data_IF_709402171530
#
_entry.id   IF_709402171530
#
_cell.length_a   1.000
_cell.length_b   1.000
_cell.length_c   1.000
_cell.angle_alpha   90.00
_cell.angle_beta   90.00
_cell.angle_gamma   90.00
#
_symmetry.space_group_name_H-M   'P 1'
#
loop_
_entity.id
_entity.type
_entity.pdbx_description
1 polymer ?
#
# COMPACT_ATOMS: atom_id res chain seq x y z
N UNK A 1 41.72 5.90 -13.68
CA UNK A 1 41.60 4.57 -13.41
C UNK A 1 40.28 4.02 -12.51
N UNK A 2 40.42 4.91 -11.26
CA UNK A 2 39.40 4.81 -9.93
C UNK A 2 37.93 4.25 -10.40
N UNK A 3 36.95 5.26 -11.37
CA UNK A 3 36.04 5.00 -11.77
C UNK A 3 35.15 3.82 -12.01
N UNK A 4 36.34 2.61 -12.67
CA UNK A 4 35.60 1.88 -13.57
C UNK A 4 35.67 0.75 -12.58
N UNK A 5 37.10 0.80 -12.03
CA UNK A 5 36.90 -0.52 -11.45
C UNK A 5 35.65 -0.48 -9.73
N UNK A 6 35.03 0.92 -9.51
CA UNK A 6 33.83 1.11 -9.00
C UNK A 6 32.73 0.63 -9.60
N UNK A 7 32.82 0.81 -10.78
CA UNK A 7 31.63 0.47 -11.40
C UNK A 7 31.44 -1.17 -11.17
N UNK A 8 32.68 -1.86 -11.58
CA UNK A 8 32.59 -3.47 -11.30
C UNK A 8 32.56 -3.79 -10.45
N UNK A 9 32.64 -3.07 -9.44
CA UNK A 9 32.63 -3.78 -7.69
C UNK A 9 30.79 -3.45 -7.44
N UNK A 10 30.55 -2.17 -8.02
CA UNK A 10 28.92 -2.41 -8.27
C UNK A 10 28.08 -3.50 -8.98
N UNK A 11 28.10 -3.92 -10.11
CA UNK A 11 27.73 -5.13 -10.71
C UNK A 11 28.18 -6.37 -10.21
N UNK A 12 29.25 -6.36 -9.52
CA UNK A 12 29.08 -7.81 -8.79
C UNK A 12 28.82 -7.68 -7.36
N UNK A 13 28.44 -6.33 -6.46
CA UNK A 13 27.92 -6.40 -5.48
C UNK A 13 26.27 -6.76 -6.01
N UNK A 14 25.73 -6.06 -6.77
CA UNK A 14 24.30 -5.91 -7.15
C UNK A 14 24.15 -7.37 -7.96
N UNK A 15 25.28 -8.14 -8.43
CA UNK A 15 25.05 -9.52 -9.15
C UNK A 15 24.82 -10.81 -7.95
N UNK A 16 25.46 -10.49 -6.54
CA UNK A 16 25.74 -11.25 -5.52
C UNK A 16 24.29 -11.05 -4.43
N UNK A 17 23.78 -9.47 -4.34
CA UNK A 17 22.48 -9.58 -3.53
C UNK A 17 21.66 -10.55 -4.69
N UNK A 18 21.64 -9.71 -6.15
CA UNK A 18 20.56 -10.66 -6.93
C UNK A 18 21.15 -12.30 -7.38
N UNK A 19 21.06 -13.10 -6.99
CA UNK A 19 20.70 -14.34 -7.58
C UNK A 19 22.00 -15.55 -6.92
N UNK A 20 22.97 -15.02 -5.47
CA UNK A 20 23.95 -16.36 -4.98
C UNK A 20 23.78 -16.44 -3.82
N UNK A 21 23.47 -17.85 -3.07
CA UNK A 21 23.26 -18.40 -2.09
C UNK A 21 24.25 -18.05 -0.62
N UNK A 22 25.52 -17.59 -1.19
CA UNK A 22 26.92 -17.81 -0.52
C UNK A 22 27.37 -16.31 -0.08
N UNK A 23 26.89 -15.35 0.19
CA UNK A 23 27.26 -14.14 0.98
C UNK A 23 26.39 -14.09 2.08
N UNK A 24 27.30 -14.12 3.26
CA UNK A 24 26.58 -13.92 4.11
C UNK A 24 25.70 -12.43 4.48
N UNK A 25 24.81 -12.63 4.27
CA UNK A 25 23.72 -11.33 3.84
C UNK A 25 23.46 -10.33 4.84
N UNK A 26 24.14 -10.81 6.31
CA UNK A 26 24.09 -10.25 7.65
C UNK A 26 24.88 -9.16 7.61
N UNK A 27 25.85 -9.09 7.09
CA UNK A 27 27.05 -8.37 7.04
C UNK A 27 27.29 -6.96 5.67
N UNK A 28 26.26 -6.93 5.10
CA UNK A 28 26.28 -5.57 4.10
C UNK A 28 25.65 -4.82 4.73
N UNK A 29 26.39 -3.32 4.85
CA UNK A 29 25.74 -2.29 5.48
C UNK A 29 25.44 -1.96 3.85
N UNK A 30 23.92 -1.87 4.00
CA UNK A 30 22.70 -1.06 3.03
C UNK A 30 23.41 0.44 3.33
N UNK A 31 23.97 1.11 2.54
CA UNK A 31 23.67 3.01 1.90
C UNK A 31 22.78 3.19 1.71
N UNK A 32 22.22 3.97 1.11
CA UNK A 32 21.40 5.12 0.92
C UNK A 32 21.62 4.68 -0.35
N UNK A 33 22.98 4.94 -1.09
CA UNK A 33 22.88 4.88 -2.54
C UNK A 33 22.32 3.17 -3.09
N UNK A 34 22.67 1.98 -2.16
CA UNK A 34 22.56 0.61 -2.80
C UNK A 34 20.96 0.51 -2.26
N UNK A 35 20.30 1.15 -1.40
CA UNK A 35 19.33 1.29 -0.77
C UNK A 35 18.50 1.37 -2.56
N UNK A 36 18.35 2.89 -2.80
CA UNK A 36 18.29 3.75 -4.18
C UNK A 36 18.41 2.37 -5.59
N UNK A 37 19.26 2.09 -5.61
CA UNK A 37 19.75 0.55 -6.66
C UNK A 37 18.58 -0.17 -6.26
N UNK A 38 18.32 -0.81 -5.83
CA UNK A 38 17.80 -1.76 -5.30
C UNK A 38 15.95 -1.58 -5.58
N UNK A 39 15.57 -0.66 -4.87
CA UNK A 39 14.47 -0.19 -4.68
C UNK A 39 13.73 -0.14 -6.16
N UNK A 40 15.38 0.41 -7.66
CA UNK A 40 14.72 0.85 -8.73
C UNK A 40 14.67 -0.03 -9.83
N UNK A 41 15.53 -1.62 -9.22
CA UNK A 41 15.59 -2.62 -9.81
C UNK A 41 14.08 -3.86 -9.52
N UNK A 42 13.54 -3.38 -8.28
CA UNK A 42 11.82 -4.34 -7.89
C UNK A 42 11.09 -3.45 -9.34
N UNK A 43 10.97 -4.67 -9.55
CA UNK A 43 9.71 -4.65 -11.17
C UNK A 43 8.73 -5.67 -10.82
N UNK A 44 7.61 -5.10 -11.45
CA UNK A 44 6.10 -5.56 -11.19
C UNK A 44 7.13 -7.35 -11.58
N UNK A 45 6.58 -8.10 -10.92
CA UNK A 45 6.54 -10.15 -11.56
C UNK A 45 5.16 -9.91 -11.81
N UNK A 46 4.86 -10.83 -13.16
CA UNK A 46 4.00 -11.28 -13.92
C UNK A 46 3.41 -12.38 -12.95
N UNK A 47 1.61 -12.58 -12.90
CA UNK A 47 1.43 -13.73 -11.49
C UNK A 47 1.91 -15.20 -12.27
N UNK A 48 2.04 -15.22 -13.47
CA UNK A 48 2.65 -16.77 -14.11
C UNK A 48 4.29 -16.58 -13.92
N UNK A 49 5.17 -15.83 -13.31
CA UNK A 49 6.25 -15.73 -13.10
C UNK A 49 6.19 -15.85 -11.76
N UNK A 50 5.33 -16.36 -10.60
CA UNK A 50 5.85 -16.44 -9.47
C UNK A 50 6.16 -17.80 -8.85
N UNK A 51 7.13 -18.03 -7.91
CA UNK A 51 7.54 -18.77 -7.77
C UNK A 51 8.86 -19.38 -8.44
N UNK A 52 9.23 -18.65 -9.74
CA UNK A 52 10.18 -18.57 -10.58
C UNK A 52 11.28 -17.90 -9.71
N UNK A 53 13.00 -18.45 -10.13
CA UNK A 53 13.67 -17.64 -9.61
C UNK A 53 14.02 -16.44 -9.77
N UNK A 54 13.14 -15.50 -11.19
CA UNK A 54 13.56 -14.19 -10.29
C UNK A 54 12.87 -13.73 -9.53
N UNK A 55 11.40 -14.16 -9.10
CA UNK A 55 10.22 -14.19 -8.27
C UNK A 55 11.06 -14.08 -6.75
N UNK A 56 11.90 -15.44 -7.03
CA UNK A 56 12.97 -15.51 -5.40
C UNK A 56 13.47 -14.70 -4.74
N UNK A 57 14.11 -14.09 -5.97
CA UNK A 57 15.44 -13.21 -6.00
C UNK A 57 15.16 -11.99 -5.25
N UNK A 58 13.72 -11.27 -6.20
CA UNK A 58 12.71 -10.14 -5.81
C UNK A 58 12.39 -10.21 -4.46
N UNK A 59 12.00 -11.19 -4.06
CA UNK A 59 11.16 -11.65 -2.69
C UNK A 59 12.26 -11.32 -1.61
N UNK A 60 13.49 -12.22 -1.80
CA UNK A 60 14.60 -12.09 -1.18
C UNK A 60 15.13 -10.36 -1.09
N UNK A 61 14.99 -9.55 -1.81
CA UNK A 61 15.60 -8.33 -1.88
C UNK A 61 14.67 -7.26 -0.84
N UNK A 62 13.44 -7.69 -1.09
CA UNK A 62 11.80 -6.79 -0.98
C UNK A 62 12.23 -7.29 1.32
N UNK A 63 12.65 -8.77 1.22
CA UNK A 63 13.01 -9.04 2.75
C UNK A 63 14.23 -7.94 3.21
N UNK A 64 15.39 -7.69 2.41
CA UNK A 64 16.05 -7.61 2.87
C UNK A 64 16.09 -6.16 3.59
N UNK A 65 15.32 -5.11 2.29
CA UNK A 65 14.50 -3.83 2.83
C UNK A 65 14.50 -3.92 3.67
N UNK A 66 13.40 -4.56 3.65
CA UNK A 66 12.28 -4.25 5.72
C UNK A 66 13.18 -4.50 6.35
N UNK A 67 14.07 -6.00 6.38
CA UNK A 67 15.00 -5.79 7.51
C UNK A 67 15.58 -4.61 8.34
N UNK A 68 16.04 -4.43 7.03
CA UNK A 68 17.25 -2.96 7.45
C UNK A 68 16.31 -1.82 7.57
N UNK A 69 15.10 -1.25 7.04
CA UNK A 69 14.25 -0.51 7.31
C UNK A 69 13.56 -0.55 9.22
N UNK A 70 13.51 -1.62 9.30
CA UNK A 70 13.22 -1.96 10.84
C UNK A 70 14.81 -1.75 11.31
N UNK A 71 15.52 -2.17 11.26
CA UNK A 71 16.57 -1.28 12.06
C UNK A 71 17.08 -0.53 12.49
N UNK A 72 16.66 0.46 11.30
CA UNK A 72 16.95 1.94 11.08
C UNK A 72 15.65 2.66 11.82
N UNK A 73 14.32 2.14 12.35
CA UNK A 73 13.29 2.56 12.42
C UNK A 73 13.72 2.35 14.40
N UNK A 74 14.40 1.11 14.84
CA UNK A 74 14.61 0.78 15.99
C UNK A 74 15.80 0.79 16.77
N UNK A 75 16.92 1.69 15.70
CA UNK A 75 18.11 2.52 16.22
C UNK A 75 17.73 4.32 15.66
N UNK A 76 16.46 5.19 15.43
CA UNK A 76 15.90 6.15 15.55
C UNK A 76 17.16 6.71 14.29
N UNK A 77 17.40 6.19 13.23
CA UNK A 77 18.21 6.45 12.37
C UNK A 77 17.53 7.07 10.80
N UNK A 78 18.42 8.07 10.46
CA UNK A 78 17.72 8.20 9.00
C UNK A 78 16.88 7.22 8.30
N UNK A 79 15.48 7.49 8.10
CA UNK A 79 14.89 6.55 7.27
C UNK A 79 14.70 6.61 5.86
N UNK A 80 16.21 6.70 5.09
CA UNK A 80 16.31 6.13 3.40
C UNK A 80 15.60 5.38 2.54
N UNK A 81 15.40 4.15 3.51
CA UNK A 81 14.95 3.55 2.80
C UNK A 81 13.44 3.60 2.16
N UNK A 82 12.75 4.48 3.08
CA UNK A 82 11.39 4.80 3.51
C UNK A 82 11.11 6.04 2.47
N UNK A 83 11.78 6.83 2.48
CA UNK A 83 12.29 7.88 1.85
C UNK A 83 12.40 7.89 0.34
N UNK A 84 13.26 6.27 0.02
CA UNK A 84 13.69 5.82 -1.13
C UNK A 84 12.25 5.13 -2.22
N UNK A 85 11.67 4.46 -1.24
CA UNK A 85 10.44 3.72 -1.74
C UNK A 85 9.58 4.33 -1.49
N UNK A 86 9.39 5.68 -1.69
CA UNK A 86 8.12 6.64 -1.41
C UNK A 86 8.16 7.20 -2.41
N UNK A 87 9.81 7.56 -3.06
CA UNK A 87 10.50 8.76 -3.60
C UNK A 87 10.08 7.75 -5.11
N UNK A 88 10.38 6.46 -5.24
CA UNK A 88 10.39 5.94 -6.14
C UNK A 88 9.16 5.03 -6.73
N UNK A 89 7.98 5.63 -5.83
CA UNK A 89 6.42 5.20 -6.13
C UNK A 89 6.47 4.01 -5.65
N UNK A 90 7.12 3.41 -5.67
CA UNK A 90 7.13 1.78 -4.80
C UNK A 90 5.75 1.40 -3.64
N UNK A 91 5.36 2.24 -3.28
CA UNK A 91 3.51 2.60 -2.35
C UNK A 91 2.72 1.75 -2.79
N UNK A 92 3.03 0.58 -2.78
CA UNK A 92 2.30 -0.72 -3.04
C UNK A 92 2.22 -1.27 -1.68
N UNK A 93 2.86 -1.02 -0.45
CA UNK A 93 3.16 -1.63 0.88
C UNK A 93 1.58 -0.90 1.59
N UNK A 94 1.14 0.04 1.62
CA UNK A 94 0.25 -0.05 2.54
C UNK A 94 -1.17 -0.40 1.77
N UNK A 95 -1.47 -0.25 0.43
CA UNK A 95 -2.60 -0.94 -0.29
C UNK A 95 -2.37 -2.54 -0.20
N UNK A 96 -1.13 -3.11 -0.31
CA UNK A 96 -0.95 -4.27 0.01
C UNK A 96 -0.92 -5.18 1.59
N UNK A 97 -0.79 -4.15 2.53
CA UNK A 97 -0.59 -4.29 3.98
C UNK A 97 -2.52 -4.77 4.48
N UNK A 98 -2.69 -3.59 3.89
CA UNK A 98 -4.74 -3.56 4.13
C UNK A 98 -5.15 -4.67 3.35
N UNK A 99 -4.93 -4.79 1.90
CA UNK A 99 -5.57 -6.25 1.31
C UNK A 99 -4.79 -7.42 2.18
N UNK A 100 -4.15 -7.64 2.48
CA UNK A 100 -2.82 -8.86 3.51
C UNK A 100 -4.28 -8.79 4.71
N UNK A 101 -4.82 -7.62 4.94
CA UNK A 101 -5.19 -7.35 6.19
C UNK A 101 -6.91 -7.70 6.16
N UNK A 102 -7.10 -7.53 4.94
CA UNK A 102 -8.56 -8.09 4.74
C UNK A 102 -8.58 -9.49 4.17
N UNK A 103 -8.12 -10.60 4.04
CA UNK A 103 -7.73 -11.42 3.47
C UNK A 103 -7.20 -12.17 5.20
N UNK A 104 -7.22 -11.68 5.76
CA UNK A 104 -6.66 -12.50 7.18
C UNK A 104 -7.85 -11.56 8.18
N UNK A 105 -8.31 -10.84 8.16
CA UNK A 105 -9.51 -10.38 9.28
C UNK A 105 -11.10 -10.77 8.24
N UNK A 106 -10.77 -11.30 7.26
CA UNK A 106 -12.08 -12.39 6.60
C UNK A 106 -12.88 -13.29 8.03
N UNK A 107 -11.63 -13.92 8.29
CA UNK A 107 -11.71 -15.25 9.13
C UNK A 107 -11.68 -14.42 10.64
N UNK A 108 -12.84 -14.74 11.27
CA UNK A 108 -13.30 -14.76 13.09
C UNK A 108 -11.98 -14.70 13.98
N UNK A 109 -11.63 -16.40 14.20
CA UNK A 109 -10.41 -16.08 14.57
C UNK A 109 -9.15 -15.71 14.40
N UNK A 110 -8.99 -14.91 13.54
CA UNK A 110 -7.78 -13.98 13.15
C UNK A 110 -8.09 -12.48 14.18
N UNK A 111 -9.37 -12.00 13.27
CA UNK A 111 -9.95 -10.78 14.02
C UNK A 111 -9.86 -10.96 15.67
N UNK A 112 -10.07 -12.29 16.10
CA UNK A 112 -10.05 -12.40 17.56
C UNK A 112 -8.89 -12.69 18.07
N UNK A 113 -7.71 -12.91 17.12
CA UNK A 113 -6.40 -12.98 17.78
C UNK A 113 -6.01 -11.72 17.69
N UNK A 114 -5.99 -10.70 16.85
CA UNK A 114 -5.77 -8.97 16.98
C UNK A 114 -6.10 -8.26 18.34
N UNK A 115 -7.34 -8.73 18.89
CA UNK A 115 -7.17 -8.56 20.41
C UNK A 115 -7.25 -6.90 20.48
N UNK A 116 -6.33 -6.39 21.40
CA UNK A 116 -6.44 -5.03 21.44
C UNK A 116 -5.66 -3.88 20.29
N UNK A 117 -4.82 -4.84 19.47
CA UNK A 117 -4.40 -3.99 18.49
C UNK A 117 -5.27 -3.51 17.07
N UNK A 118 -6.58 -4.48 17.38
CA UNK A 118 -7.50 -3.82 16.32
C UNK A 118 -8.11 -2.30 16.24
N UNK A 119 -7.87 -1.92 17.71
CA UNK A 119 -8.23 -0.12 18.27
C UNK A 119 -7.33 0.76 17.00
N UNK A 120 -6.40 0.06 17.12
CA UNK A 120 -5.25 1.10 16.04
C UNK A 120 -6.14 0.99 14.77
N UNK A 121 -6.08 0.24 14.20
CA UNK A 121 -6.71 -0.67 12.95
C UNK A 121 -8.48 -0.06 12.91
N UNK A 122 -9.32 0.41 13.62
CA UNK A 122 -10.44 1.10 13.87
C UNK A 122 -10.13 2.64 13.73
N UNK A 123 -9.19 3.40 14.30
CA UNK A 123 -8.40 4.55 13.81
C UNK A 123 -8.59 4.90 12.72
N UNK A 124 -7.35 3.86 12.08
CA UNK A 124 -6.59 3.55 10.50
C UNK A 124 -7.80 3.96 9.63
N UNK A 125 -8.65 2.72 9.53
CA UNK A 125 -10.14 2.70 8.93
C UNK A 125 -11.30 3.91 9.07
N UNK A 126 -11.46 4.57 10.39
CA UNK A 126 -12.43 6.10 10.36
C UNK A 126 -11.77 6.52 9.60
N UNK A 127 -9.77 7.01 9.60
CA UNK A 127 -9.55 7.97 8.88
C UNK A 127 -9.89 8.06 7.27
N UNK A 128 -9.83 6.34 6.78
CA UNK A 128 -10.04 6.08 5.56
C UNK A 128 -11.43 6.39 5.11
N UNK A 129 -12.57 6.07 5.60
CA UNK A 129 -13.94 6.28 5.78
C UNK A 129 -14.08 7.91 5.38
N UNK A 130 -13.92 8.96 6.30
CA UNK A 130 -13.34 10.11 6.06
C UNK A 130 -13.01 10.35 5.14
N UNK A 131 -11.62 10.42 5.12
CA UNK A 131 -10.80 10.74 3.63
C UNK A 131 -12.01 10.44 2.23
N UNK A 132 -12.06 9.17 1.83
CA UNK A 132 -13.46 8.48 1.11
C UNK A 132 -14.42 9.65 1.16
N UNK A 133 -15.62 10.20 2.22
CA UNK A 133 -16.44 10.96 2.27
C UNK A 133 -15.63 12.64 1.85
N UNK A 134 -15.16 13.11 2.10
CA UNK A 134 -14.56 14.22 2.32
C UNK A 134 -14.07 14.28 0.72
N UNK A 135 -13.45 13.74 0.04
CA UNK A 135 -12.69 13.59 -1.31
C UNK A 135 -14.11 13.75 -1.96
N UNK A 136 -15.26 12.70 -1.95
CA UNK A 136 -16.32 12.86 -3.04
C UNK A 136 -17.25 13.99 -2.54
N UNK A 137 -17.13 14.64 -1.44
CA UNK A 137 -17.66 15.89 -1.30
C UNK A 137 -16.75 16.99 -2.80
N UNK A 138 -15.33 16.88 -2.47
CA UNK A 138 -14.54 17.98 -3.49
C UNK A 138 -14.47 17.52 -5.09
N UNK A 139 -15.56 16.12 -5.11
CA UNK A 139 -15.11 15.82 -6.68
C UNK A 139 -15.79 17.25 -7.54
N UNK A 140 -14.81 17.47 -8.58
CA UNK A 140 -14.76 18.67 -8.91
C UNK A 140 -16.37 18.15 -10.39
N UNK A 141 -17.14 19.06 -10.77
CA UNK A 141 -17.76 19.05 -11.99
C UNK A 141 -16.54 18.72 -12.87
N UNK A 142 -17.66 17.56 -14.03
CA UNK A 142 -16.73 17.08 -14.96
C UNK A 142 -15.68 18.33 -15.89
N UNK A 143 -14.47 18.04 -15.65
CA UNK A 143 -13.85 19.29 -15.90
C UNK A 143 -13.64 19.29 -17.40
N UNK A 144 -14.27 20.24 -18.38
CA UNK A 144 -14.44 20.62 -19.62
C UNK A 144 -13.16 20.27 -20.33
N UNK A 145 -13.92 19.34 -21.39
CA UNK A 145 -13.08 18.74 -22.42
C UNK A 145 -11.83 19.69 -22.46
N UNK A 146 -10.47 19.20 -22.32
CA UNK A 146 -9.31 19.47 -22.47
C UNK A 146 -8.83 18.44 -23.85
N UNK A 147 -9.48 19.38 -24.90
CA UNK A 147 -9.16 18.34 -26.31
C UNK A 147 -8.33 17.27 -26.31
N UNK A 148 -8.43 16.63 -27.03
CA UNK A 148 -7.60 15.26 -26.93
C UNK A 148 -6.97 15.16 -27.49
N UNK A 149 -5.33 15.92 -27.55
CA UNK A 149 -3.84 15.99 -27.61
C UNK A 149 -3.05 16.31 -26.98
N UNK A 150 -3.11 16.29 -25.36
CA UNK A 150 -1.87 16.24 -24.63
C UNK A 150 -1.70 14.80 -23.91
N UNK A 151 -0.91 14.20 -24.26
CA UNK A 151 -0.08 13.00 -23.19
C UNK A 151 0.10 13.55 -21.33
N UNK A 152 -0.83 12.94 -20.75
CA UNK A 152 -0.60 13.72 -19.43
C UNK A 152 0.78 13.73 -19.02
N UNK A 153 0.94 15.16 -18.41
CA UNK A 153 2.54 15.09 -17.69
C UNK A 153 2.42 13.80 -16.42
N UNK A 154 4.17 13.71 -16.23
CA UNK A 154 4.60 12.46 -15.97
C UNK A 154 3.79 12.04 -13.90
N UNK A 155 4.06 13.96 -14.15
CA UNK A 155 3.31 14.80 -12.64
C UNK A 155 1.95 14.36 -12.33
N UNK A 156 0.99 14.60 -13.58
CA UNK A 156 -0.24 14.64 -13.96
C UNK A 156 -0.92 12.79 -13.85
N UNK A 157 -0.09 12.12 -14.52
CA UNK A 157 -0.50 10.83 -14.21
C UNK A 157 0.27 9.56 -12.89
N UNK A 158 1.10 10.39 -12.51
CA UNK A 158 1.52 9.88 -10.91
C UNK A 158 0.35 10.53 -10.12
N UNK A 159 0.22 11.80 -9.68
CA UNK A 159 -1.16 11.83 -9.16
C UNK A 159 -2.57 11.45 -9.46
N UNK A 160 -2.93 11.26 -10.69
CA UNK A 160 -4.11 10.18 -10.89
C UNK A 160 -3.78 8.67 -10.27
N UNK A 161 -2.67 7.72 -10.62
CA UNK A 161 -2.28 6.72 -9.86
C UNK A 161 -2.13 6.64 -8.37
N UNK A 162 -1.67 8.04 -7.58
CA UNK A 162 -1.96 7.67 -6.06
C UNK A 162 -3.35 8.09 -5.60
N UNK A 163 -3.85 8.68 -6.47
CA UNK A 163 -5.31 8.62 -5.89
C UNK A 163 -6.33 7.77 -6.30
N UNK A 164 -6.02 6.51 -7.46
CA UNK A 164 -6.67 5.57 -7.58
C UNK A 164 -6.16 4.46 -6.49
N UNK A 165 -4.71 4.58 -5.93
CA UNK A 165 -4.69 3.69 -4.82
C UNK A 165 -4.88 4.20 -3.36
N UNK A 166 -5.25 4.94 -3.26
CA UNK A 166 -5.83 5.84 -2.64
C UNK A 166 -7.32 5.21 -2.09
N UNK A 167 -7.81 5.61 -3.24
CA UNK A 167 -9.52 5.16 -3.55
C UNK A 167 -9.33 3.25 -3.24
N UNK A 168 -8.40 2.59 -3.78
CA UNK A 168 -8.94 1.24 -3.27
C UNK A 168 -8.52 0.86 -1.44
N UNK A 169 -7.37 1.70 -0.92
CA UNK A 169 -7.14 1.28 0.17
C UNK A 169 -8.78 1.66 0.86
N UNK A 170 -9.24 2.59 0.87
CA UNK A 170 -10.66 2.64 1.31
C UNK A 170 -11.81 2.37 1.13
N UNK A 171 -11.79 1.57 0.11
CA UNK A 171 -12.69 0.39 -0.42
C UNK A 171 -12.19 -1.10 0.52
N UNK A 172 -11.25 -1.42 0.59
CA UNK A 172 -10.42 -2.38 1.38
C UNK A 172 -11.15 -1.88 2.86
N UNK A 173 -10.60 -0.41 3.63
CA UNK A 173 -10.92 -0.39 4.65
C UNK A 173 -12.57 -0.88 5.07
N UNK A 174 -13.51 -0.19 4.20
CA UNK A 174 -14.66 -0.84 3.78
C UNK A 174 -14.98 -2.16 4.18
N UNK A 175 -14.56 -3.00 3.65
CA UNK A 175 -14.42 -4.54 3.56
C UNK A 175 -13.98 -4.95 5.11
N UNK A 176 -12.79 -4.17 5.46
CA UNK A 176 -12.45 -4.96 6.73
C UNK A 176 -13.93 -4.51 7.80
N UNK A 177 -13.61 -2.98 7.85
CA UNK A 177 -14.82 -2.57 8.77
C UNK A 177 -16.08 -3.46 8.91
N UNK A 178 -16.80 -4.19 7.54
CA UNK A 178 -17.30 -4.92 7.39
C UNK A 178 -17.46 -6.51 8.48
N UNK A 179 -15.87 -6.95 8.15
CA UNK A 179 -15.88 -8.32 8.73
C UNK A 179 -15.71 -7.97 10.50
N UNK A 180 -14.80 -6.51 11.03
CA UNK A 180 -14.69 -6.29 12.56
C UNK A 180 -16.56 -6.32 12.37
N UNK A 181 -17.79 -5.62 12.31
CA UNK A 181 -18.86 -5.40 13.37
C UNK A 181 -19.31 -7.39 12.56
N UNK A 182 -18.98 -7.71 11.43
CA UNK A 182 -19.74 -9.04 11.13
C UNK A 182 -19.14 -10.17 12.65
N UNK A 183 -17.86 -9.77 13.35
CA UNK A 183 -17.42 -10.60 14.40
C UNK A 183 -17.50 -10.14 15.44
N UNK A 184 -18.35 -8.69 15.58
CA UNK A 184 -18.17 -8.31 17.06
C UNK A 184 -19.12 -8.74 18.34
N UNK A 185 -19.25 -10.13 18.29
CA UNK A 185 -19.33 -10.55 19.44
C UNK A 185 -18.20 -11.52 20.05
N UNK A 186 -17.26 -11.32 19.07
CA UNK A 186 -15.83 -11.84 19.61
C UNK A 186 -14.54 -11.22 19.85
N UNK A 187 -15.42 -9.94 20.06
CA UNK A 187 -13.87 -8.86 19.78
C UNK A 187 -14.01 -8.28 21.50
N UNK A 188 -12.73 -7.32 21.14
CA UNK A 188 -12.84 -6.36 22.81
C UNK A 188 -13.89 -5.39 22.61
N UNK A 189 -14.79 -5.38 23.75
CA UNK A 189 -16.12 -4.18 23.78
C UNK A 189 -15.03 -2.88 23.61
N UNK A 190 -13.70 -2.76 23.90
CA UNK A 190 -13.27 -1.36 23.43
C UNK A 190 -13.56 -0.99 21.84
N UNK A 191 -13.30 -1.99 20.81
CA UNK A 191 -13.18 -2.05 19.21
C UNK A 191 -14.80 -1.44 19.24
N UNK A 192 -15.73 -1.88 20.01
CA UNK A 192 -17.35 -1.60 19.69
C UNK A 192 -17.86 0.16 20.27
N UNK A 193 -17.40 0.27 21.40
CA UNK A 193 -16.92 1.38 21.54
C UNK A 193 -16.42 2.90 20.62
N UNK A 194 -15.08 2.49 20.34
CA UNK A 194 -14.12 3.21 19.30
C UNK A 194 -15.29 3.37 18.17
N UNK A 195 -15.75 2.56 17.76
CA UNK A 195 -16.27 2.57 16.47
C UNK A 195 -17.78 3.44 16.49
N UNK A 196 -18.68 3.09 17.57
CA UNK A 196 -19.32 4.20 18.28
C UNK A 196 -19.61 5.42 18.72
N UNK A 197 -19.09 5.59 19.83
CA UNK A 197 -19.13 6.50 20.62
C UNK A 197 -17.79 7.38 20.07
N UNK A 198 -16.61 7.27 19.93
CA UNK A 198 -15.74 8.05 19.34
C UNK A 198 -15.36 7.98 17.58
N UNK A 199 -16.21 7.46 17.18
CA UNK A 199 -16.09 8.12 15.56
C UNK A 199 -17.03 7.85 15.00
N UNK A 200 -18.14 8.08 15.43
CA UNK A 200 -19.72 7.65 15.27
C UNK A 200 -19.58 7.28 13.76
N UNK A 201 -19.18 5.96 13.42
CA UNK A 201 -18.93 5.45 12.31
C UNK A 201 -20.06 5.29 11.46
N UNK A 202 -20.94 5.00 12.28
CA UNK A 202 -22.66 4.67 11.66
C UNK A 202 -23.10 6.08 10.63
N UNK A 203 -22.67 7.33 11.40
CA UNK A 203 -23.04 8.46 10.54
C UNK A 203 -22.36 8.74 8.89
N UNK A 204 -20.95 8.44 8.66
CA UNK A 204 -20.09 8.34 8.11
C UNK A 204 -20.69 7.45 7.01
N UNK A 205 -20.77 5.86 7.33
CA UNK A 205 -21.48 5.03 6.36
C UNK A 205 -22.92 5.61 6.03
N UNK A 206 -23.66 6.04 6.75
CA UNK A 206 -25.26 6.88 5.91
C UNK A 206 -24.51 7.79 4.83
N UNK A 207 -23.81 8.69 4.97
CA UNK A 207 -23.16 9.55 3.79
C UNK A 207 -22.73 8.74 2.62
N UNK A 208 -21.63 7.88 3.01
CA UNK A 208 -21.51 6.71 2.14
C UNK A 208 -22.61 5.92 1.45
N UNK A 209 -23.35 5.39 1.74
CA UNK A 209 -24.74 5.04 1.05
C UNK A 209 -25.08 6.26 0.19
N UNK A 210 -25.84 7.22 1.02
CA UNK A 210 -26.24 8.12 -0.24
C UNK A 210 -25.65 8.22 -1.17
N UNK A 211 -24.02 8.47 -0.93
CA UNK A 211 -23.52 8.71 -2.17
C UNK A 211 -22.59 7.66 -3.21
N UNK A 212 -22.79 6.74 -2.34
CA UNK A 212 -22.31 5.35 -3.18
C UNK A 212 -21.01 5.88 -4.15
N UNK A 213 -19.60 5.33 -3.09
CA UNK A 213 -18.48 5.65 -3.67
C UNK A 213 -18.27 5.13 -4.97
N UNK A 214 -18.67 3.10 -4.98
CA UNK A 214 -18.84 2.24 -5.37
C UNK A 214 -19.06 2.45 -7.11
N UNK A 215 -19.80 3.43 -7.25
CA UNK A 215 -20.27 4.00 -8.56
C UNK A 215 -19.26 4.94 -9.74
N UNK A 216 -18.18 4.31 -10.29
CA UNK A 216 -17.55 5.38 -10.99
C UNK A 216 -18.83 5.99 -12.29
N UNK A 217 -19.43 7.21 -12.31
CA UNK A 217 -19.72 8.04 -13.71
C UNK A 217 -18.21 8.14 -14.63
N UNK A 218 -18.28 7.14 -15.84
CA UNK A 218 -17.16 7.71 -17.04
C UNK A 218 -17.76 8.75 -17.18
N UNK A 219 -17.26 9.72 -18.27
CA UNK A 219 -17.00 11.00 -19.09
C UNK A 219 -18.43 10.76 -20.13
N UNK A 220 -18.15 9.22 -20.82
CA UNK A 220 -19.67 9.00 -21.59
C UNK A 220 -21.08 8.90 -21.22
N UNK A 221 -20.95 9.49 -19.47
CA UNK A 221 -22.17 9.21 -18.82
C UNK A 221 -22.79 7.80 -18.39
N UNK A 222 -21.65 6.96 -19.09
CA UNK A 222 -22.25 5.47 -18.03
C UNK A 222 -21.88 4.98 -16.62
N UNK A 223 -22.56 4.55 -15.74
CA UNK A 223 -22.17 4.42 -14.45
C UNK A 223 -21.56 2.78 -14.60
N UNK A 224 -20.49 2.72 -14.15
CA UNK A 224 -19.39 1.47 -13.76
C UNK A 224 -19.71 1.42 -12.35
N UNK A 225 -19.52 -0.15 -12.04
CA UNK A 225 -19.74 -0.59 -10.94
C UNK A 225 -17.96 -0.98 -10.48
N UNK A 226 -17.51 -0.37 -8.95
CA UNK A 226 -16.10 -0.73 -8.70
C UNK A 226 -16.20 -2.51 -8.84
N UNK A 227 -15.43 -2.88 -9.62
CA UNK A 227 -14.95 -4.43 -9.35
C UNK A 227 -13.76 -4.40 -9.15
N UNK A 228 -12.89 -4.97 -8.17
CA UNK A 228 -11.63 -5.04 -7.77
C UNK A 228 -11.31 -6.19 -8.74
N UNK A 229 -10.22 -6.32 -9.72
CA UNK A 229 -9.72 -7.13 -11.18
C UNK A 229 -9.30 -8.22 -9.99
N UNK A 230 -9.73 -9.20 -9.41
CA UNK A 230 -9.38 -10.64 -9.09
C UNK A 230 -8.35 -10.93 -9.84
#
# INVERSE_FOLDING_TARGET
MNGMESSLRKDQVLRNLWGNQDVDQMTLQITPYIAEELVERLKAVHLEDIGSSEWYTHHQVVQQLNLHAHQQASAATDEFIMDTIVTKDKIYHEALLVNLLEVLLYHKTAAQAADAHLVDLVDYINRQVVYLDITQLSSPLPSVDKGAQALPSDEEELDRQAKDHQFKICMTCLSILRFLTDHRDGLPVTVTTRLLDQHDILLSLVSLMERKPWYRTRPNGEREFFEDQQ
#
